data_IF_249245627645
#
_entry.id   IF_249245627645
#
_cell.length_a   1.000
_cell.length_b   1.000
_cell.length_c   1.000
_cell.angle_alpha   90.00
_cell.angle_beta   90.00
_cell.angle_gamma   90.00
#
_symmetry.space_group_name_H-M   'P 1'
#
loop_
_entity.id
_entity.type
_entity.pdbx_description
1 polymer ?
#
# COMPACT_ATOMS: atom_id res chain seq x y z
N UNK A 1 -13.18 6.80 -4.45
CA UNK A 1 -13.57 6.10 -3.57
C UNK A 1 -12.80 5.85 -2.03
N UNK A 2 -13.98 6.31 -1.29
CA UNK A 2 -13.86 6.40 0.20
C UNK A 2 -14.32 5.30 0.46
N UNK A 3 -12.86 4.52 1.06
CA UNK A 3 -13.12 3.10 1.51
C UNK A 3 -13.93 3.29 3.14
N UNK A 4 -14.04 4.78 4.05
CA UNK A 4 -14.85 4.75 5.27
C UNK A 4 -16.09 4.08 5.26
N UNK A 5 -16.96 4.26 3.42
CA UNK A 5 -18.21 5.05 3.27
C UNK A 5 -18.65 3.23 2.55
N UNK A 6 -17.45 2.95 1.50
CA UNK A 6 -17.43 1.67 0.69
C UNK A 6 -16.69 0.50 0.79
N UNK A 7 -17.41 -0.77 0.75
CA UNK A 7 -16.32 -1.89 0.74
C UNK A 7 -15.72 -1.59 -0.78
N UNK A 8 -14.43 -1.68 -0.65
CA UNK A 8 -13.40 -1.25 -1.67
C UNK A 8 -13.62 -2.45 -2.83
N UNK A 9 -13.82 -3.50 -2.76
CA UNK A 9 -13.84 -4.79 -3.43
C UNK A 9 -15.33 -4.67 -4.38
N UNK A 10 -16.49 -4.73 -3.32
CA UNK A 10 -17.44 -4.28 -4.03
C UNK A 10 -17.31 -2.99 -5.50
N UNK A 11 -17.32 -2.39 -4.95
CA UNK A 11 -16.54 -0.90 -5.79
C UNK A 11 -15.47 -1.50 -7.03
N UNK A 12 -14.59 -1.96 -6.67
CA UNK A 12 -13.97 -2.47 -8.02
C UNK A 12 -14.42 -3.28 -8.91
N UNK A 13 -15.74 -3.90 -8.27
CA UNK A 13 -16.46 -5.27 -9.38
C UNK A 13 -17.41 -4.73 -9.64
N UNK A 14 -17.91 -3.58 -9.24
CA UNK A 14 -18.86 -2.75 -9.85
C UNK A 14 -18.11 -1.82 -10.99
N UNK A 15 -17.04 -0.90 -10.74
CA UNK A 15 -16.68 -0.78 -11.81
C UNK A 15 -15.24 -1.51 -12.97
N UNK A 16 -15.61 -2.83 -12.42
CA UNK A 16 -15.11 -4.10 -13.65
C UNK A 16 -16.11 -4.51 -14.78
N UNK A 17 -18.04 -4.46 -14.32
CA UNK A 17 -18.99 -4.99 -14.81
C UNK A 17 -19.02 -6.17 -13.97
N UNK A 18 -18.82 -6.73 -13.20
CA UNK A 18 -18.38 -8.50 -12.38
C UNK A 18 -16.85 -8.69 -12.97
N UNK A 19 -16.03 -8.27 -13.47
CA UNK A 19 -14.67 -9.24 -14.29
C UNK A 19 -14.19 -9.31 -13.34
N UNK A 20 -13.89 -8.01 -12.31
CA UNK A 20 -12.86 -7.98 -11.51
C UNK A 20 -11.66 -7.57 -12.04
N UNK A 21 -10.79 -6.94 -10.99
CA UNK A 21 -9.38 -6.54 -11.46
C UNK A 21 -8.39 -7.11 -12.00
N UNK A 22 -7.21 -6.90 -12.87
CA UNK A 22 -6.02 -8.15 -12.69
C UNK A 22 -4.92 -7.93 -11.90
N UNK A 23 -5.34 -7.11 -10.74
CA UNK A 23 -4.20 -7.25 -9.64
C UNK A 23 -4.67 -6.54 -8.48
N UNK A 24 -4.33 -6.77 -7.34
CA UNK A 24 -4.76 -5.91 -6.31
C UNK A 24 -3.40 -6.01 -5.04
N UNK A 25 -2.76 -4.50 -5.14
CA UNK A 25 -2.03 -4.49 -4.21
C UNK A 25 -2.83 -3.83 -2.73
N UNK A 26 -2.54 -4.81 -1.82
CA UNK A 26 -3.25 -4.41 -0.09
C UNK A 26 -2.20 -3.95 0.65
N UNK A 27 -2.67 -2.91 1.53
CA UNK A 27 -1.63 -1.77 2.28
C UNK A 27 -2.53 -2.03 3.60
N UNK A 28 -3.16 -2.95 3.85
CA UNK A 28 -4.30 -2.93 5.14
C UNK A 28 -4.05 -4.18 5.98
N UNK A 29 -3.59 -5.77 4.79
CA UNK A 29 -3.42 -6.77 5.96
C UNK A 29 -5.02 -7.39 6.31
N UNK A 30 -4.68 -8.65 7.12
CA UNK A 30 -6.04 -8.87 7.71
C UNK A 30 -7.18 -9.50 6.73
N UNK A 31 -8.25 -9.56 7.06
CA UNK A 31 -9.30 -9.57 6.35
C UNK A 31 -9.51 -8.85 4.69
N UNK A 32 -8.81 -8.02 4.72
CA UNK A 32 -8.76 -6.78 3.41
C UNK A 32 -8.57 -7.63 2.43
N UNK A 33 -7.40 -8.67 2.90
CA UNK A 33 -6.56 -9.50 1.70
C UNK A 33 -7.65 -10.65 1.32
N UNK A 34 -8.43 -11.06 2.28
CA UNK A 34 -9.46 -11.94 1.96
C UNK A 34 -11.06 -11.46 0.96
N UNK A 35 -10.93 -10.36 1.47
CA UNK A 35 -12.20 -9.88 1.12
C UNK A 35 -11.21 -9.58 -0.46
N UNK A 36 -10.70 -9.14 -0.94
CA UNK A 36 -9.98 -8.59 -2.08
C UNK A 36 -10.42 -9.97 -2.90
N UNK A 37 -10.00 -10.92 -2.75
CA UNK A 37 -9.87 -12.09 -3.34
C UNK A 37 -11.29 -12.18 -4.66
N UNK A 38 -12.78 -12.25 -4.13
CA UNK A 38 -13.69 -12.08 -5.10
C UNK A 38 -13.60 -11.03 -5.97
N UNK A 39 -13.24 -9.87 -5.88
CA UNK A 39 -12.64 -8.52 -6.28
C UNK A 39 -11.25 -8.18 -7.63
N UNK A 40 -10.64 -9.82 -7.75
CA UNK A 40 -9.59 -10.16 -8.55
C UNK A 40 -10.42 -11.29 -9.23
N UNK A 41 -10.30 -11.03 -10.63
CA UNK A 41 -10.74 -11.47 -11.45
C UNK A 41 -9.90 -12.89 -11.76
N UNK A 42 -10.40 -14.26 -12.23
CA UNK A 42 -9.67 -15.55 -12.37
C UNK A 42 -8.47 -15.04 -12.69
N UNK A 43 -7.54 -16.00 -12.30
CA UNK A 43 -5.92 -16.03 -12.84
C UNK A 43 -4.90 -14.80 -12.84
N UNK A 44 -5.85 -13.50 -11.63
CA UNK A 44 -5.34 -12.58 -11.26
C UNK A 44 -4.27 -12.47 -9.67
N UNK A 45 -4.09 -11.85 -9.41
CA UNK A 45 -2.59 -11.29 -8.68
C UNK A 45 -2.78 -10.01 -7.66
N UNK A 46 -2.50 -10.58 -6.40
CA UNK A 46 -2.45 -9.95 -5.11
C UNK A 46 -1.03 -9.90 -4.84
N UNK A 47 -0.78 -8.70 -4.18
CA UNK A 47 0.56 -8.38 -3.14
C UNK A 47 0.57 -7.95 -2.49
N UNK A 48 0.30 -7.94 -0.84
CA UNK A 48 0.61 -8.04 0.31
C UNK A 48 1.55 -7.67 0.87
N UNK A 49 1.72 -6.38 1.63
CA UNK A 49 2.97 -6.17 2.45
C UNK A 49 2.61 -6.19 4.05
N UNK A 50 1.11 -6.96 4.31
CA UNK A 50 0.58 -7.22 5.32
C UNK A 50 0.07 -8.78 5.46
N UNK A 51 0.16 -9.50 6.66
CA UNK A 51 -0.33 -10.79 6.98
C UNK A 51 -1.99 -10.83 6.53
N UNK A 52 -2.22 -11.74 5.71
CA UNK A 52 -3.66 -11.86 5.52
C UNK A 52 -3.97 -12.80 6.79
N UNK A 53 -5.54 -12.65 6.96
CA UNK A 53 -6.34 -13.38 8.45
C UNK A 53 -7.54 -14.06 7.26
N UNK A 54 -7.62 -15.16 7.62
CA UNK A 54 -9.09 -16.04 7.18
C UNK A 54 -8.88 -16.96 6.25
N UNK A 55 -10.13 -17.49 5.18
CA UNK A 55 -10.02 -18.28 4.27
C UNK A 55 -9.35 -18.19 3.03
N UNK A 56 -8.63 -18.49 2.86
CA UNK A 56 -7.80 -18.34 1.18
C UNK A 56 -7.94 -19.48 0.48
N UNK A 57 -8.88 -20.61 0.51
CA UNK A 57 -9.51 -21.84 -0.21
C UNK A 57 -9.72 -20.79 -1.55
N UNK A 58 -10.64 -19.98 -1.42
CA UNK A 58 -11.10 -18.77 -3.11
C UNK A 58 -10.25 -18.81 -3.75
N UNK A 59 -8.80 -18.43 -3.15
CA UNK A 59 -7.61 -18.17 -4.42
C UNK A 59 -7.31 -19.36 -5.08
N UNK A 60 -7.06 -20.51 -4.52
CA UNK A 60 -6.91 -21.79 -4.81
C UNK A 60 -8.25 -22.07 -6.16
N UNK A 61 -9.75 -21.77 -5.81
CA UNK A 61 -10.90 -22.19 -6.91
C UNK A 61 -10.57 -21.49 -7.97
N UNK A 62 -10.10 -19.81 -7.91
CA UNK A 62 -9.77 -18.96 -8.77
C UNK A 62 -8.85 -18.92 -9.65
N UNK A 63 -7.29 -19.76 -9.14
CA UNK A 63 -6.29 -19.87 -10.11
C UNK A 63 -5.59 -18.74 -9.72
N UNK A 64 -5.69 -17.56 -8.25
CA UNK A 64 -4.93 -16.53 -8.38
C UNK A 64 -3.70 -17.08 -7.74
N UNK A 65 -2.79 -16.00 -7.89
CA UNK A 65 -1.79 -16.03 -7.01
C UNK A 65 -1.33 -14.45 -5.83
N UNK A 66 -1.20 -15.04 -4.46
CA UNK A 66 -1.05 -13.90 -3.71
C UNK A 66 0.66 -14.54 -3.47
N UNK A 67 1.06 -12.79 -3.55
CA UNK A 67 2.38 -12.28 -3.26
C UNK A 67 3.04 -11.71 -1.72
N UNK A 68 3.01 -12.79 -0.84
CA UNK A 68 3.68 -11.59 0.72
C UNK A 68 4.65 -11.28 0.34
N UNK A 69 4.49 -9.66 0.83
CA UNK A 69 6.01 -8.97 0.39
C UNK A 69 6.24 -8.51 1.88
N UNK A 70 7.24 -8.85 2.13
CA UNK A 70 8.23 -8.09 3.48
C UNK A 70 9.19 -7.15 2.74
N UNK A 71 9.36 -6.00 3.46
CA UNK A 71 10.55 -5.01 3.11
C UNK A 71 11.99 -5.88 3.25
N UNK A 72 12.61 -5.91 2.89
CA UNK A 72 14.13 -6.36 3.46
C UNK A 72 14.96 -5.26 3.13
N UNK A 73 15.59 -5.36 4.26
CA UNK A 73 16.75 -3.79 3.86
C UNK A 73 18.08 -4.25 3.27
N UNK A 74 18.00 -3.73 1.69
CA UNK A 74 19.07 -4.02 0.44
C UNK A 74 19.16 -2.75 -0.13
N UNK A 75 20.78 -3.08 -0.37
CA UNK A 75 21.54 -1.26 -1.43
C UNK A 75 20.73 -1.69 -2.65
N UNK A 76 20.81 -2.45 -3.23
CA UNK A 76 20.49 -2.71 -4.55
C UNK A 76 19.07 -2.10 -5.14
N UNK A 77 17.97 -2.34 -3.77
CA UNK A 77 16.77 -2.04 -4.28
C UNK A 77 16.49 -0.27 -4.04
N UNK A 78 17.28 0.10 -3.03
CA UNK A 78 17.81 1.47 -3.16
C UNK A 78 18.21 2.22 -4.07
N UNK A 79 19.17 1.40 -5.29
CA UNK A 79 19.85 1.79 -6.19
C UNK A 79 19.16 1.79 -6.82
N UNK A 80 18.05 0.61 -7.26
CA UNK A 80 16.92 0.82 -8.53
C UNK A 80 15.62 2.11 -8.18
N UNK A 81 15.43 2.27 -6.99
CA UNK A 81 14.87 3.17 -6.59
C UNK A 81 15.33 4.74 -7.06
N UNK A 82 16.58 5.37 -6.66
CA UNK A 82 17.49 6.26 -7.11
C UNK A 82 16.97 6.64 -8.18
N UNK A 83 17.32 5.48 -9.26
CA UNK A 83 17.02 5.79 -10.88
C UNK A 83 15.84 6.30 -11.30
N UNK A 84 14.78 6.29 -10.52
CA UNK A 84 13.48 6.27 -10.66
C UNK A 84 13.32 7.87 -10.19
N UNK A 85 13.70 8.03 -9.22
CA UNK A 85 13.76 9.23 -8.51
C UNK A 85 14.74 10.38 -9.86
N UNK A 86 15.34 9.88 -10.22
CA UNK A 86 16.53 10.81 -10.71
C UNK A 86 15.97 11.22 -12.33
N UNK A 87 15.24 10.09 -12.91
CA UNK A 87 14.46 10.10 -14.35
C UNK A 87 12.97 10.50 -13.92
N UNK A 88 12.48 11.46 -12.65
CA UNK A 88 11.61 12.15 -12.15
C UNK A 88 10.45 10.89 -12.45
N UNK A 89 10.60 9.48 -12.32
CA UNK A 89 9.34 8.81 -12.52
C UNK A 89 8.88 8.23 -11.10
N UNK A 90 9.67 8.49 -10.16
CA UNK A 90 9.07 8.58 -8.94
C UNK A 90 9.45 9.74 -7.67
N UNK A 91 8.27 10.13 -7.37
CA UNK A 91 8.60 11.28 -6.22
C UNK A 91 7.60 11.37 -5.37
N UNK A 92 8.70 11.30 -3.84
CA UNK A 92 8.29 11.02 -2.90
C UNK A 92 7.27 12.28 -2.10
N UNK A 93 5.84 12.10 -1.77
CA UNK A 93 5.06 12.92 -0.98
C UNK A 93 5.41 13.17 0.26
N UNK A 94 6.22 14.72 0.44
CA UNK A 94 6.19 14.59 1.70
C UNK A 94 5.14 16.06 2.30
N UNK A 95 4.85 15.74 3.03
CA UNK A 95 3.41 16.27 3.63
C UNK A 95 4.12 17.74 4.91
N UNK A 96 5.65 17.33 5.77
CA UNK A 96 5.70 18.29 5.77
C UNK A 96 7.30 18.10 6.47
N UNK A 97 7.85 18.93 6.52
CA UNK A 97 9.42 18.96 7.13
C UNK A 97 9.44 19.69 8.33
N UNK A 98 10.09 19.09 9.44
CA UNK A 98 10.11 19.82 10.91
C UNK A 98 12.04 19.77 11.26
N UNK A 99 12.51 20.96 11.78
CA UNK A 99 13.38 20.57 12.65
C UNK A 99 13.36 19.36 13.47
N UNK A 100 14.83 18.96 13.60
CA UNK A 100 14.86 17.49 14.74
C UNK A 100 14.20 17.81 16.13
N UNK A 101 14.81 19.22 16.48
CA UNK A 101 14.14 19.20 17.25
C UNK A 101 12.46 19.30 18.13
N UNK A 102 11.64 18.92 16.85
CA UNK A 102 10.14 19.07 17.00
C UNK A 102 9.82 18.09 16.92
N UNK A 103 10.79 16.87 16.63
CA UNK A 103 10.21 15.07 16.74
C UNK A 103 9.08 15.15 18.05
N UNK A 104 8.86 15.42 18.87
CA UNK A 104 7.66 15.39 19.75
C UNK A 104 6.16 15.74 18.76
N UNK A 105 6.07 17.06 18.27
CA UNK A 105 5.13 17.12 17.17
C UNK A 105 5.13 16.41 15.72
N UNK A 106 6.17 16.18 15.40
CA UNK A 106 6.22 15.22 14.44
C UNK A 106 5.31 13.43 14.76
N UNK A 107 5.19 13.49 16.02
CA UNK A 107 5.10 12.15 16.77
C UNK A 107 3.31 12.25 16.82
N UNK A 108 3.16 13.58 17.28
CA UNK A 108 1.97 14.12 17.74
C UNK A 108 0.93 14.01 16.62
N UNK A 109 1.75 14.78 15.16
CA UNK A 109 1.52 14.52 13.77
C UNK A 109 1.21 13.31 13.20
N UNK A 110 1.62 11.92 13.32
CA UNK A 110 1.47 10.77 13.11
C UNK A 110 0.53 10.18 13.64
N UNK A 111 0.35 10.38 15.03
CA UNK A 111 -1.19 9.87 15.69
C UNK A 111 -2.36 10.81 15.60
N UNK A 112 -2.20 11.72 14.42
CA UNK A 112 -3.19 12.28 14.31
C UNK A 112 -4.47 11.41 13.28
N UNK A 113 -3.73 10.58 12.64
CA UNK A 113 -4.37 9.61 11.63
C UNK A 113 -4.55 10.54 10.28
N UNK A 114 -3.92 11.29 10.33
CA UNK A 114 -4.43 12.57 8.39
C UNK A 114 -3.25 12.21 7.86
N UNK A 115 -1.62 11.66 8.31
CA UNK A 115 -1.37 11.81 6.90
C UNK A 115 -1.13 11.80 4.77
N UNK A 116 -1.03 12.66 4.63
CA UNK A 116 -1.09 12.77 2.99
C UNK A 116 0.24 12.63 2.48
N UNK A 117 1.61 11.96 3.37
CA UNK A 117 2.38 12.37 2.39
C UNK A 117 3.30 11.80 3.91
N UNK A 118 4.74 11.78 3.69
CA UNK A 118 5.83 11.53 4.94
C UNK A 118 5.87 13.06 5.60
N UNK A 119 6.07 12.97 6.66
CA UNK A 119 6.87 13.47 8.02
C UNK A 119 8.41 13.60 8.09
N UNK A 120 9.14 14.66 7.65
CA UNK A 120 10.47 14.10 7.38
C UNK A 120 11.01 15.08 8.49
N UNK A 121 12.41 14.61 9.03
CA UNK A 121 12.85 15.82 10.47
C UNK A 121 13.81 16.00 9.57
N UNK A 122 14.53 17.17 9.84
CA UNK A 122 15.82 17.93 8.97
C UNK A 122 16.72 17.97 10.40
N UNK A 123 17.82 17.04 10.40
CA UNK A 123 18.63 16.83 11.18
C UNK A 123 19.77 17.96 11.21
N UNK A 124 19.94 18.89 9.91
CA UNK A 124 20.98 19.71 9.65
C UNK A 124 20.97 21.10 8.83
N UNK A 125 20.87 22.02 8.79
CA UNK A 125 20.65 23.62 7.70
C UNK A 125 21.94 23.53 7.26
N UNK A 126 21.69 23.15 5.73
CA UNK A 126 22.66 23.61 4.93
C UNK A 126 22.86 25.12 5.01
#
# INVERSE_FOLDING_TARGET
LDYTQTNVADAALEETGGAGVDAVFDCVGGSTVVESIPATRPFGRLATILGAQGDLTPLYVNNQTLHGVLLTRERARLDEMSLLLDRGQMKPLVDEVLDLNRVGAAHERLDSGHGRGKVVLRVSND
#
